data_IF_036205722676
#
_entry.id   IF_036205722676
#
_cell.length_a   1.000
_cell.length_b   1.000
_cell.length_c   1.000
_cell.angle_alpha   90.00
_cell.angle_beta   90.00
_cell.angle_gamma   90.00
#
_symmetry.space_group_name_H-M   'P 1'
#
loop_
_entity.id
_entity.type
_entity.pdbx_description
1 polymer ?
#
# COMPACT_ATOMS: atom_id res chain seq x y z
N UNK A 1 -3.41 13.27 -44.63
CA UNK A 1 -3.80 11.49 -44.18
C UNK A 1 -3.00 11.64 -42.39
N UNK A 2 -3.90 10.36 -42.00
CA UNK A 2 -3.75 10.07 -40.83
C UNK A 2 -2.31 9.40 -40.34
N UNK A 3 -1.82 9.70 -39.63
CA UNK A 3 -0.46 8.69 -39.20
C UNK A 3 -0.76 7.25 -39.09
N UNK A 4 -0.30 6.28 -39.32
CA UNK A 4 -0.70 4.48 -38.89
C UNK A 4 -1.09 4.65 -37.94
N UNK A 5 -0.30 5.02 -36.52
CA UNK A 5 -0.75 4.96 -35.15
C UNK A 5 -1.96 5.66 -35.16
N UNK A 6 -2.81 6.45 -35.80
CA UNK A 6 -4.03 7.04 -35.79
C UNK A 6 -4.91 6.48 -36.27
N UNK A 7 -4.20 5.75 -37.60
CA UNK A 7 -5.54 4.69 -38.05
C UNK A 7 -6.28 3.72 -37.09
N UNK A 8 -4.80 3.07 -36.92
CA UNK A 8 -5.48 1.50 -35.85
C UNK A 8 -5.74 2.39 -34.43
N UNK A 9 -6.01 3.42 -33.84
CA UNK A 9 -6.36 3.38 -32.88
C UNK A 9 -8.33 4.25 -33.12
N UNK A 10 -8.36 4.78 -34.10
CA UNK A 10 -9.57 4.82 -34.78
C UNK A 10 -10.00 3.89 -35.02
N UNK A 11 -9.71 2.30 -35.74
CA UNK A 11 -10.44 1.17 -36.38
C UNK A 11 -10.53 0.68 -34.61
N UNK A 12 -10.02 0.40 -33.63
CA UNK A 12 -9.80 -0.05 -32.53
C UNK A 12 -11.29 0.49 -31.73
N UNK A 13 -11.30 1.57 -31.82
CA UNK A 13 -12.53 2.52 -31.32
C UNK A 13 -13.67 1.87 -31.91
N UNK A 14 -13.64 2.14 -33.25
CA UNK A 14 -15.11 1.97 -34.17
C UNK A 14 -15.86 0.63 -34.05
N UNK A 15 -14.12 -0.38 -33.91
CA UNK A 15 -15.18 -2.18 -33.87
C UNK A 15 -15.49 -2.17 -32.46
N UNK A 16 -14.73 -1.53 -31.54
CA UNK A 16 -15.23 -1.39 -30.05
C UNK A 16 -16.30 -1.26 -29.63
N UNK A 17 -16.83 0.15 -30.61
CA UNK A 17 -18.07 0.77 -30.52
C UNK A 17 -19.35 -0.20 -30.61
N UNK A 18 -18.64 -0.41 -31.90
CA UNK A 18 -19.86 -1.98 -32.63
C UNK A 18 -19.92 -3.13 -31.73
N UNK A 19 -18.80 -4.05 -31.03
CA UNK A 19 -19.49 -4.82 -30.08
C UNK A 19 -20.31 -4.26 -28.89
N UNK A 20 -20.56 -2.48 -28.71
CA UNK A 20 -21.05 -2.28 -27.40
C UNK A 20 -22.48 -2.11 -27.77
N UNK A 21 -22.68 -1.73 -29.16
CA UNK A 21 -23.57 -1.39 -29.70
C UNK A 21 -24.67 -2.64 -29.73
N UNK A 22 -24.64 -3.55 -30.11
CA UNK A 22 -25.00 -5.07 -30.41
C UNK A 22 -26.13 -5.36 -29.20
N UNK A 23 -27.27 -5.01 -28.94
CA UNK A 23 -28.52 -5.28 -28.01
C UNK A 23 -28.03 -6.74 -26.81
N UNK A 24 -27.67 -8.16 -27.61
CA UNK A 24 -27.10 -8.78 -26.66
C UNK A 24 -26.23 -8.42 -25.63
N UNK A 25 -24.81 -8.14 -25.87
CA UNK A 25 -23.73 -7.16 -25.12
C UNK A 25 -24.22 -6.65 -24.24
N UNK A 26 -25.64 -5.51 -24.54
CA UNK A 26 -26.33 -4.37 -23.72
C UNK A 26 -26.55 -4.86 -22.72
N UNK A 27 -27.50 -6.31 -22.79
CA UNK A 27 -28.15 -6.79 -22.13
C UNK A 27 -27.58 -7.85 -20.97
N UNK A 28 -26.31 -8.10 -21.47
CA UNK A 28 -24.81 -8.90 -20.67
C UNK A 28 -24.38 -7.81 -19.95
N UNK A 29 -24.11 -6.58 -20.28
CA UNK A 29 -23.68 -5.30 -19.35
C UNK A 29 -24.61 -5.18 -18.06
N UNK A 30 -25.79 -5.16 -18.55
CA UNK A 30 -26.67 -4.68 -17.37
C UNK A 30 -27.26 -6.04 -16.72
N UNK A 31 -27.22 -7.16 -17.34
CA UNK A 31 -27.20 -8.09 -16.24
C UNK A 31 -25.52 -7.92 -15.23
N UNK A 32 -24.51 -8.49 -15.54
CA UNK A 32 -23.36 -7.73 -14.85
C UNK A 32 -23.68 -6.39 -13.91
N UNK A 33 -23.60 -4.99 -14.46
CA UNK A 33 -24.10 -4.20 -13.71
C UNK A 33 -25.09 -4.60 -12.29
N UNK A 34 -25.89 -4.82 -12.47
CA UNK A 34 -26.68 -5.65 -11.49
C UNK A 34 -25.76 -6.01 -10.51
N UNK A 35 -24.66 -6.87 -10.76
CA UNK A 35 -24.31 -7.09 -9.85
C UNK A 35 -22.62 -6.72 -9.08
N UNK A 36 -22.76 -5.49 -9.54
CA UNK A 36 -21.96 -4.93 -9.41
C UNK A 36 -20.49 -4.66 -10.32
N UNK A 37 -20.60 -5.28 -11.50
CA UNK A 37 -19.49 -5.20 -12.10
C UNK A 37 -19.50 -4.19 -13.03
N UNK A 38 -18.70 -3.90 -13.16
CA UNK A 38 -18.99 -2.44 -14.08
C UNK A 38 -17.59 -2.90 -15.23
N UNK A 39 -18.52 -1.78 -16.65
CA UNK A 39 -17.61 -1.90 -17.64
C UNK A 39 -15.85 -1.24 -17.33
N UNK A 40 -15.78 -0.66 -16.45
CA UNK A 40 -14.15 0.16 -16.50
C UNK A 40 -13.60 -1.48 -15.55
N UNK A 41 -14.17 -2.27 -14.72
CA UNK A 41 -13.46 -3.35 -14.58
C UNK A 41 -13.21 -4.23 -15.60
N UNK A 42 -14.01 -4.86 -16.68
CA UNK A 42 -13.56 -5.22 -18.07
C UNK A 42 -12.85 -4.98 -18.67
N UNK A 43 -12.68 -3.77 -18.98
CA UNK A 43 -11.76 -2.64 -19.65
C UNK A 43 -10.43 -2.88 -19.08
N UNK A 44 -10.29 -3.10 -17.59
CA UNK A 44 -9.08 -2.67 -16.73
C UNK A 44 -8.00 -4.09 -17.76
N UNK A 45 -8.76 -4.93 -17.72
CA UNK A 45 -8.19 -6.34 -18.14
C UNK A 45 -7.61 -6.00 -19.62
N UNK A 46 -8.54 -5.48 -20.38
CA UNK A 46 -8.15 -5.25 -21.86
C UNK A 46 -6.97 -4.33 -22.22
N UNK A 47 -6.84 -3.68 -21.24
CA UNK A 47 -5.36 -2.62 -21.55
C UNK A 47 -4.20 -2.64 -22.07
N UNK A 48 -4.03 -4.47 -22.62
CA UNK A 48 -2.67 -5.43 -23.09
C UNK A 48 -3.62 -5.57 -24.83
N UNK A 49 -3.97 -5.32 -25.01
CA UNK A 49 -4.92 -6.45 -26.27
C UNK A 49 -4.82 -5.47 -27.61
N UNK A 50 -4.12 -3.90 -27.60
CA UNK A 50 -3.88 -3.56 -28.71
C UNK A 50 -4.98 -3.86 -29.40
N UNK A 51 -4.94 -3.78 -31.24
CA UNK A 51 -5.04 -3.87 -32.29
C UNK A 51 -6.88 -5.05 -31.66
N UNK A 52 -6.58 -5.93 -30.98
CA UNK A 52 -7.27 -7.25 -30.95
C UNK A 52 -8.51 -6.67 -29.68
N UNK A 53 -8.39 -5.44 -29.23
CA UNK A 53 -9.11 -5.26 -28.20
C UNK A 53 -11.01 -5.38 -28.70
N UNK A 54 -11.05 -5.13 -29.53
CA UNK A 54 -12.84 -5.12 -29.84
C UNK A 54 -12.99 -6.43 -29.65
N UNK A 55 -12.35 -7.61 -30.53
CA UNK A 55 -12.53 -8.80 -30.75
C UNK A 55 -12.73 -9.44 -29.23
N UNK A 56 -11.35 -9.32 -28.12
CA UNK A 56 -11.08 -9.91 -26.86
C UNK A 56 -12.43 -9.30 -25.99
N UNK A 57 -12.95 -8.33 -26.33
CA UNK A 57 -14.23 -7.31 -25.02
C UNK A 57 -15.34 -8.75 -25.95
N UNK A 58 -15.18 -8.90 -27.24
CA UNK A 58 -16.53 -9.34 -27.38
C UNK A 58 -16.50 -11.17 -26.95
N UNK A 59 -15.31 -11.61 -27.05
CA UNK A 59 -15.48 -12.83 -26.38
C UNK A 59 -15.10 -13.02 -24.66
N UNK A 60 -14.85 -12.14 -24.32
CA UNK A 60 -14.72 -11.58 -22.64
C UNK A 60 -16.46 -11.53 -22.49
N UNK A 61 -17.51 -10.67 -23.16
CA UNK A 61 -18.58 -10.43 -23.05
C UNK A 61 -19.25 -11.89 -22.98
N UNK A 62 -18.81 -12.61 -24.02
CA UNK A 62 -19.28 -13.93 -24.27
C UNK A 62 -19.51 -14.99 -22.76
N UNK A 63 -18.39 -14.80 -22.54
CA UNK A 63 -17.71 -15.72 -21.67
C UNK A 63 -18.53 -15.01 -20.07
N UNK A 64 -18.44 -13.81 -19.91
CA UNK A 64 -19.27 -13.33 -18.79
C UNK A 64 -21.12 -13.32 -18.66
N UNK A 65 -21.60 -13.38 -20.29
CA UNK A 65 -22.57 -13.94 -20.21
C UNK A 65 -23.45 -14.86 -20.21
N UNK A 66 -22.23 -15.97 -20.51
CA UNK A 66 -23.14 -17.00 -19.56
C UNK A 66 -23.60 -17.37 -18.75
N UNK A 67 -25.04 -18.70 -18.58
CA UNK A 67 -25.45 -18.33 -17.56
C UNK A 67 -24.96 -19.00 -16.78
N UNK A 68 -24.16 -20.33 -16.85
CA UNK A 68 -23.26 -20.39 -15.68
C UNK A 68 -22.74 -20.06 -15.01
N UNK A 69 -21.86 -19.34 -15.57
CA UNK A 69 -21.25 -18.13 -15.11
C UNK A 69 -21.38 -16.77 -14.39
N UNK A 70 -22.71 -16.04 -15.42
CA UNK A 70 -23.74 -15.25 -14.31
C UNK A 70 -23.71 -15.98 -12.87
N UNK A 71 -24.68 -17.37 -12.62
CA UNK A 71 -24.45 -17.98 -10.80
C UNK A 71 -23.41 -17.62 -10.66
N UNK A 72 -22.22 -18.31 -11.37
CA UNK A 72 -20.49 -18.37 -10.16
C UNK A 72 -20.76 -16.58 -9.82
N UNK A 73 -20.99 -15.66 -11.18
CA UNK A 73 -20.27 -14.42 -10.35
C UNK A 73 -21.49 -13.73 -9.54
N UNK A 74 -22.67 -14.47 -9.06
CA UNK A 74 -23.87 -14.53 -8.36
C UNK A 74 -22.95 -14.71 -6.86
N UNK A 75 -22.77 -15.99 -6.95
CA UNK A 75 -21.79 -16.52 -5.83
C UNK A 75 -21.25 -15.87 -5.55
N UNK A 76 -20.10 -15.63 -5.85
CA UNK A 76 -18.43 -14.44 -5.97
C UNK A 76 -19.10 -13.34 -5.15
N UNK A 77 -20.36 -12.62 -5.57
CA UNK A 77 -20.63 -11.33 -5.06
C UNK A 77 -21.22 -11.40 -3.74
N UNK A 78 -22.34 -12.82 -3.39
CA UNK A 78 -22.34 -13.16 -1.82
C UNK A 78 -21.43 -13.57 -0.84
N UNK A 79 -19.99 -13.84 -1.48
CA UNK A 79 -18.87 -14.14 -0.70
C UNK A 79 -18.33 -13.11 -0.27
N UNK A 80 -18.62 -11.69 -0.97
CA UNK A 80 -18.01 -10.00 -1.20
C UNK A 80 -16.72 -10.08 -1.90
N UNK A 81 -16.63 -10.86 -3.16
CA UNK A 81 -15.56 -10.81 -3.93
C UNK A 81 -16.16 -10.27 -5.12
N UNK A 82 -15.36 -9.10 -5.02
CA UNK A 82 -15.22 -8.08 -6.06
C UNK A 82 -14.52 -8.43 -7.56
N UNK A 83 -15.04 -8.59 -8.45
CA UNK A 83 -14.72 -8.16 -10.12
C UNK A 83 -13.63 -8.12 -10.03
N UNK A 84 -13.05 -6.49 -9.76
CA UNK A 84 -11.91 -5.95 -10.16
C UNK A 84 -10.61 -6.54 -9.32
N UNK A 85 -10.83 -7.90 -8.38
CA UNK A 85 -9.96 -8.31 -7.77
C UNK A 85 -10.01 -9.81 -9.08
N UNK A 86 -10.66 -10.06 -9.60
CA UNK A 86 -10.34 -11.15 -10.51
C UNK A 86 -9.53 -10.33 -11.67
N UNK A 87 -9.73 -9.50 -12.31
CA UNK A 87 -9.33 -8.07 -13.36
C UNK A 87 -8.44 -8.07 -13.00
N UNK A 88 -7.74 -7.90 -12.14
CA UNK A 88 -6.41 -7.74 -11.38
C UNK A 88 -5.13 -8.80 -11.74
N UNK A 89 -6.11 -10.27 -11.43
CA UNK A 89 -4.76 -11.19 -11.63
C UNK A 89 -4.77 -11.27 -12.90
N UNK A 90 -5.97 -10.75 -14.37
CA UNK A 90 -6.38 -11.47 -14.84
C UNK A 90 -5.25 -9.98 -16.40
N UNK A 91 -5.29 -9.13 -15.60
CA UNK A 91 -4.11 -8.12 -16.35
C UNK A 91 -2.34 -8.96 -16.99
N UNK A 92 -2.77 -8.44 -17.91
CA UNK A 92 -1.42 -8.75 -18.95
C UNK A 92 -1.76 -10.22 -19.57
N UNK A 93 -2.85 -10.73 -19.45
CA UNK A 93 -3.68 -11.90 -20.16
C UNK A 93 -3.52 -11.48 -22.02
N UNK A 94 -3.52 -9.96 -22.20
CA UNK A 94 -3.16 -9.84 -23.63
C UNK A 94 -4.41 -10.67 -24.50
N UNK A 95 -4.07 -11.19 -25.35
CA UNK A 95 -5.48 -11.89 -25.98
C UNK A 95 -5.90 -12.85 -25.69
N UNK A 96 -4.90 -13.42 -24.61
CA UNK A 96 -5.56 -14.82 -23.62
C UNK A 96 -6.79 -14.42 -22.70
N UNK A 97 -7.14 -13.18 -22.79
CA UNK A 97 -7.74 -12.72 -21.16
C UNK A 97 -9.52 -14.05 -21.10
N UNK A 98 -10.16 -14.06 -22.61
CA UNK A 98 -11.10 -14.44 -21.88
C UNK A 98 -11.22 -15.97 -21.82
N UNK A 99 -10.15 -16.57 -22.61
CA UNK A 99 -9.75 -18.35 -21.75
C UNK A 99 -8.95 -18.01 -20.13
N UNK A 100 -8.88 -16.91 -20.13
CA UNK A 100 -7.92 -17.05 -18.55
C UNK A 100 -9.39 -16.68 -17.55
N UNK A 101 -10.17 -15.13 -18.01
CA UNK A 101 -10.84 -15.59 -17.04
C UNK A 101 -12.24 -16.37 -17.05
N UNK A 102 -12.63 -17.54 -18.45
CA UNK A 102 -13.15 -18.60 -18.29
C UNK A 102 -12.77 -20.18 -17.09
N UNK A 103 -11.22 -20.27 -17.45
CA UNK A 103 -10.67 -20.94 -16.29
C UNK A 103 -10.73 -20.61 -14.72
N UNK A 104 -10.65 -18.88 -14.70
CA UNK A 104 -10.44 -18.43 -13.53
C UNK A 104 -11.92 -18.68 -12.90
N UNK A 105 -13.10 -18.38 -13.82
CA UNK A 105 -14.52 -18.47 -13.27
C UNK A 105 -14.74 -20.51 -12.61
N UNK A 106 -14.19 -21.23 -13.68
CA UNK A 106 -14.56 -22.65 -13.60
C UNK A 106 -13.59 -23.11 -11.77
N UNK A 107 -12.37 -22.38 -11.98
CA UNK A 107 -11.68 -22.50 -10.46
C UNK A 107 -12.55 -22.12 -8.96
N UNK A 108 -13.42 -20.94 -9.27
CA UNK A 108 -14.45 -20.20 -8.40
C UNK A 108 -15.32 -20.61 -8.60
N UNK A 109 -16.24 -22.00 -9.52
CA UNK A 109 -17.23 -22.21 -9.04
C UNK A 109 -17.42 -23.77 -8.17
N UNK A 110 -16.13 -24.07 -8.46
CA UNK A 110 -15.87 -25.75 -7.47
C UNK A 110 -16.31 -25.08 -5.83
N UNK A 111 -17.28 -26.35 -5.68
CA UNK A 111 -17.73 -26.14 -4.17
C UNK A 111 -16.58 -25.83 -3.25
N UNK A 112 -15.78 -27.31 -3.47
CA UNK A 112 -14.25 -27.11 -2.90
C UNK A 112 -13.73 -25.96 -2.59
N UNK A 113 -13.21 -25.02 -3.39
CA UNK A 113 -13.06 -23.92 -3.65
C UNK A 113 -13.28 -22.54 -3.11
N UNK A 114 -14.77 -22.94 -2.93
CA UNK A 114 -15.87 -21.88 -2.28
C UNK A 114 -15.93 -22.38 -1.36
N UNK A 115 -15.92 -23.39 -0.30
CA UNK A 115 -15.89 -24.06 1.41
C UNK A 115 -14.62 -23.53 1.78
N UNK A 116 -13.26 -23.46 1.09
CA UNK A 116 -12.18 -23.11 1.60
C UNK A 116 -12.15 -21.48 1.56
N UNK A 117 -12.75 -20.31 0.37
CA UNK A 117 -12.95 -19.43 0.76
C UNK A 117 -13.56 -18.52 2.04
N UNK A 118 -14.69 -19.36 1.91
CA UNK A 118 -15.85 -19.27 3.38
C UNK A 118 -14.88 -19.61 4.36
N UNK A 119 -14.25 -20.46 5.05
CA UNK A 119 -13.50 -20.67 5.92
C UNK A 119 -12.53 -19.70 5.87
N UNK A 120 -11.56 -19.29 4.81
CA UNK A 120 -10.92 -18.09 4.70
C UNK A 120 -11.32 -16.72 5.52
N UNK A 121 -12.85 -16.59 5.05
CA UNK A 121 -13.50 -15.59 5.36
C UNK A 121 -13.67 -15.46 6.80
N UNK A 122 -14.05 -16.42 7.13
CA UNK A 122 -14.07 -16.48 8.85
C UNK A 122 -12.58 -16.28 9.77
N UNK A 123 -11.48 -16.22 9.35
CA UNK A 123 -10.42 -15.82 9.45
C UNK A 123 -9.74 -14.71 9.31
N UNK A 124 -10.50 -13.63 8.50
CA UNK A 124 -10.51 -12.64 8.17
C UNK A 124 -9.89 -12.42 6.90
N UNK A 125 -9.56 -13.23 6.19
CA UNK A 125 -8.92 -13.65 4.87
C UNK A 125 -9.93 -13.30 4.13
N UNK A 126 -9.60 -11.87 3.33
CA UNK A 126 -10.40 -11.33 2.20
C UNK A 126 -9.86 -11.59 0.89
N UNK A 127 -10.45 -11.62 -0.53
CA UNK A 127 -9.77 -12.54 -1.60
C UNK A 127 -9.51 -11.19 -2.40
N UNK A 128 -9.35 -9.91 -1.77
CA UNK A 128 -8.85 -9.01 -2.45
C UNK A 128 -7.02 -9.22 -1.94
N UNK A 129 -6.75 -9.31 -0.84
CA UNK A 129 -5.59 -10.05 -0.25
C UNK A 129 -4.64 -11.09 -1.21
N UNK A 130 -5.75 -12.36 -1.84
CA UNK A 130 -5.02 -13.04 -2.82
C UNK A 130 -4.85 -12.49 -4.03
N UNK A 131 -5.69 -11.98 -4.30
CA UNK A 131 -5.88 -11.03 -5.31
C UNK A 131 -4.52 -10.22 -5.75
N UNK A 132 -3.96 -9.29 -4.79
CA UNK A 132 -2.93 -8.48 -4.39
C UNK A 132 -1.54 -10.00 -4.77
N UNK A 133 -1.54 -11.04 -3.85
CA UNK A 133 -0.52 -11.92 -4.50
C UNK A 133 -0.44 -11.99 -5.78
N UNK A 134 -1.24 -12.61 -6.13
CA UNK A 134 -1.73 -12.80 -8.02
C UNK A 134 -1.90 -11.62 -8.59
N UNK A 135 -1.83 -10.60 -8.23
CA UNK A 135 -1.44 -9.50 -9.59
C UNK A 135 -0.93 -9.92 -10.38
N UNK A 136 -1.83 -9.36 -11.58
CA UNK A 136 -0.76 -9.50 -13.28
C UNK A 136 -0.07 -10.80 -13.10
N UNK A 137 -0.54 -11.84 -12.79
CA UNK A 137 -0.04 -13.58 -13.24
C UNK A 137 -0.59 -13.40 -14.46
N UNK A 138 -1.59 -12.46 -15.29
CA UNK A 138 -2.31 -13.06 -16.76
C UNK A 138 -2.96 -14.45 -16.84
N UNK A 139 -1.94 -14.74 -18.14
CA UNK A 139 -2.91 -15.85 -18.89
C UNK A 139 -3.03 -16.95 -17.41
N UNK A 140 -1.76 -17.04 -16.42
CA UNK A 140 -1.77 -18.08 -15.39
C UNK A 140 -2.02 -18.12 -14.48
N UNK A 141 -3.37 -17.12 -14.48
CA UNK A 141 -4.18 -16.49 -13.54
C UNK A 141 -4.92 -17.96 -12.79
N UNK A 142 -5.18 -18.55 -13.51
CA UNK A 142 -6.59 -19.71 -12.98
C UNK A 142 -5.73 -20.33 -12.11
N UNK A 143 -4.50 -21.14 -13.01
CA UNK A 143 -3.64 -21.90 -12.25
C UNK A 143 -3.02 -21.48 -10.78
N UNK A 144 -2.44 -20.33 -10.81
CA UNK A 144 -1.89 -20.03 -9.44
C UNK A 144 -3.17 -19.66 -8.39
N UNK A 145 -4.46 -18.85 -8.58
CA UNK A 145 -5.49 -19.17 -8.33
C UNK A 145 -6.09 -20.21 -7.64
N UNK A 146 -5.63 -21.70 -7.84
CA UNK A 146 -6.22 -23.02 -7.72
C UNK A 146 -4.86 -23.44 -6.90
N UNK A 147 -3.38 -23.33 -6.97
CA UNK A 147 -2.55 -23.49 -6.41
C UNK A 147 -2.79 -22.51 -4.90
N UNK A 148 -3.28 -21.47 -4.91
CA UNK A 148 -2.81 -20.64 -3.47
C UNK A 148 -4.05 -20.71 -2.84
N UNK A 149 -5.05 -21.52 -3.39
CA UNK A 149 -6.58 -22.05 -2.49
C UNK A 149 -6.10 -23.14 -1.84
N UNK A 150 -5.16 -24.22 -2.94
CA UNK A 150 -4.38 -25.70 -2.23
C UNK A 150 -3.90 -25.20 -0.96
N UNK A 151 -2.79 -24.38 -1.55
CA UNK A 151 -2.00 -23.88 0.03
C UNK A 151 -2.78 -23.37 1.18
N UNK A 152 -3.42 -22.41 0.95
CA UNK A 152 -4.77 -21.73 1.99
C UNK A 152 -5.44 -22.55 2.72
N UNK A 153 -5.81 -23.72 1.86
CA UNK A 153 -6.94 -24.88 2.35
C UNK A 153 -6.38 -25.84 3.10
N UNK A 154 -4.94 -25.97 3.27
CA UNK A 154 -4.31 -27.17 3.74
C UNK A 154 -4.81 -26.75 5.38
N UNK A 155 -4.93 -27.62 6.22
CA UNK A 155 -5.44 -27.49 7.85
C UNK A 155 -3.95 -27.23 8.41
N UNK A 156 -2.52 -27.71 8.03
CA UNK A 156 -1.25 -27.06 8.46
C UNK A 156 -0.88 -24.95 8.44
N UNK A 157 -1.62 -25.18 7.20
CA UNK A 157 -1.73 -23.64 6.70
C UNK A 157 -2.81 -23.08 7.90
N UNK A 158 -3.96 -23.47 7.97
CA UNK A 158 -5.08 -22.96 8.78
C UNK A 158 -4.51 -22.66 9.91
N UNK A 159 -3.95 -23.81 10.73
CA UNK A 159 -3.10 -24.22 11.99
C UNK A 159 -2.54 -22.76 12.10
N UNK A 160 -1.67 -22.13 10.79
CA UNK A 160 -0.61 -21.06 11.06
C UNK A 160 -1.36 -19.90 11.27
N UNK A 161 -2.12 -20.11 10.19
CA UNK A 161 -2.75 -18.49 10.26
C UNK A 161 -3.48 -17.93 11.50
N UNK A 162 -4.48 -18.84 12.17
CA UNK A 162 -4.92 -18.95 13.40
C UNK A 162 -3.93 -18.81 14.26
N UNK A 163 -2.77 -18.89 14.71
CA UNK A 163 -1.58 -18.55 15.52
C UNK A 163 -1.11 -17.29 14.96
N UNK A 164 -0.91 -16.98 13.66
CA UNK A 164 -0.77 -15.28 13.34
C UNK A 164 -1.84 -14.65 13.60
N UNK A 165 -2.76 -14.66 13.72
CA UNK A 165 -3.55 -14.19 14.21
C UNK A 165 -4.06 -13.71 15.57
N UNK A 166 -3.63 -14.54 16.26
CA UNK A 166 -3.50 -14.16 18.03
C UNK A 166 -2.20 -13.39 18.23
N UNK A 167 -1.75 -13.17 17.43
CA UNK A 167 -0.46 -12.09 17.66
C UNK A 167 -0.35 -11.17 16.58
N UNK A 168 -1.59 -10.65 16.21
CA UNK A 168 -2.46 -9.59 15.72
C UNK A 168 -1.56 -9.83 14.33
N UNK A 169 -1.11 -10.44 13.59
CA UNK A 169 -0.94 -11.07 12.14
C UNK A 169 -1.86 -10.97 11.24
N UNK A 170 -1.87 -10.14 10.56
CA UNK A 170 -3.08 -9.92 9.71
C UNK A 170 -2.85 -10.51 8.13
N UNK A 171 -3.81 -11.02 7.42
CA UNK A 171 -3.16 -11.69 6.12
C UNK A 171 -2.73 -10.87 5.00
N UNK A 172 -3.73 -9.66 5.07
CA UNK A 172 -3.11 -8.04 4.22
C UNK A 172 -1.63 -8.05 4.60
N UNK A 173 -1.09 -8.40 5.86
CA UNK A 173 -0.01 -7.97 5.89
C UNK A 173 1.13 -8.75 5.53
N UNK A 174 1.13 -10.50 4.93
CA UNK A 174 1.56 -11.34 4.44
C UNK A 174 1.37 -11.16 2.95
N UNK A 175 0.08 -10.45 2.80
CA UNK A 175 -0.27 -10.36 0.99
C UNK A 175 0.75 -8.92 0.95
N UNK A 176 0.77 -8.28 1.40
CA UNK A 176 1.36 -6.60 1.51
C UNK A 176 3.09 -7.22 0.68
N UNK A 177 3.64 -8.28 1.65
CA UNK A 177 5.19 -8.56 1.53
C UNK A 177 5.08 -9.33 -0.04
N UNK A 178 4.34 -10.21 -0.54
CA UNK A 178 4.14 -10.76 -1.67
C UNK A 178 3.05 -10.10 -2.50
N UNK A 179 3.29 -9.08 -2.25
CA UNK A 179 2.73 -8.22 -3.21
C UNK A 179 3.87 -8.48 -4.58
N UNK A 180 2.89 -8.50 -6.15
CA UNK A 180 4.29 -8.65 -6.99
C UNK A 180 4.84 -10.16 -7.47
N UNK A 181 4.43 -10.89 -6.53
CA UNK A 181 4.94 -12.69 -7.20
C UNK A 181 3.90 -12.75 -8.00
N UNK A 182 3.47 -12.79 -8.55
CA UNK A 182 2.60 -12.89 -9.52
C UNK A 182 2.21 -14.68 -9.56
N UNK A 183 2.37 -15.32 -11.06
CA UNK A 183 2.68 -16.63 -11.33
C UNK A 183 3.46 -17.41 -9.47
N UNK A 184 4.29 -17.01 -9.47
CA UNK A 184 5.38 -17.54 -8.61
C UNK A 184 4.79 -17.72 -6.96
N UNK A 185 3.62 -16.33 -6.73
CA UNK A 185 2.96 -16.52 -5.48
C UNK A 185 2.15 -17.52 -4.63
N UNK A 186 1.57 -18.40 -4.85
CA UNK A 186 1.29 -19.67 -4.33
C UNK A 186 2.60 -20.24 -3.67
N UNK A 187 3.57 -20.61 -4.38
CA UNK A 187 4.69 -20.94 -3.66
C UNK A 187 5.55 -20.11 -2.93
N UNK A 188 5.57 -18.88 -3.11
CA UNK A 188 6.21 -18.26 -2.09
C UNK A 188 5.17 -17.64 -0.49
N UNK A 189 3.75 -17.84 -0.60
CA UNK A 189 3.28 -17.74 0.54
C UNK A 189 3.26 -19.09 1.13
N UNK A 190 3.52 -20.30 0.33
CA UNK A 190 3.67 -21.70 0.89
C UNK A 190 5.45 -21.48 2.14
N UNK A 191 5.92 -21.15 1.32
CA UNK A 191 7.45 -20.65 1.75
C UNK A 191 7.35 -19.35 3.24
N UNK A 192 6.29 -18.49 2.88
CA UNK A 192 5.95 -17.38 4.17
C UNK A 192 5.43 -18.11 4.96
N UNK A 193 4.37 -18.93 4.41
CA UNK A 193 3.56 -19.62 5.91
C UNK A 193 4.78 -20.49 6.69
N UNK A 194 5.44 -21.53 6.01
CA UNK A 194 6.65 -22.01 6.60
C UNK A 194 7.75 -21.10 7.68
N UNK A 195 8.24 -20.32 6.88
CA UNK A 195 8.83 -18.73 7.81
C UNK A 195 8.48 -18.71 9.22
N UNK A 196 6.97 -18.36 9.24
CA UNK A 196 6.28 -17.79 9.99
C UNK A 196 6.02 -18.77 11.13
N UNK A 197 5.66 -19.95 10.45
CA UNK A 197 4.96 -21.26 11.74
C UNK A 197 6.47 -21.70 11.86
N UNK A 198 7.65 -21.61 12.04
CA UNK A 198 8.80 -21.85 12.48
C UNK A 198 8.41 -21.31 14.53
N UNK A 199 8.27 -22.38 15.05
CA UNK A 199 8.36 -21.90 16.53
C UNK A 199 9.44 -20.88 17.01
N UNK A 200 10.67 -21.00 16.48
CA UNK A 200 11.34 -20.13 16.93
C UNK A 200 11.32 -18.56 16.58
N UNK A 201 10.59 -18.05 15.13
CA UNK A 201 10.76 -17.37 14.70
C UNK A 201 8.59 -16.66 15.45
N UNK A 202 7.76 -17.37 15.48
CA UNK A 202 7.03 -17.51 16.47
C UNK A 202 7.24 -16.89 17.83
N UNK A 203 8.24 -17.29 18.54
CA UNK A 203 9.20 -16.48 19.91
C UNK A 203 9.60 -15.27 19.43
N UNK A 204 10.07 -15.02 18.81
CA UNK A 204 10.83 -13.94 17.93
C UNK A 204 9.51 -12.52 18.11
N UNK A 205 8.35 -13.56 16.97
CA UNK A 205 7.48 -12.20 17.23
C UNK A 205 6.67 -12.13 18.49
N UNK A 206 6.78 -12.98 19.30
CA UNK A 206 5.86 -12.42 20.67
C UNK A 206 7.00 -11.61 21.57
N UNK A 207 8.10 -11.99 21.44
CA UNK A 207 9.39 -11.12 22.13
C UNK A 207 9.38 -9.59 20.94
N UNK A 208 8.91 -9.54 19.89
CA UNK A 208 9.38 -8.09 19.28
C UNK A 208 7.48 -7.24 19.67
N UNK A 209 6.47 -8.39 19.55
CA UNK A 209 4.88 -7.50 20.32
C UNK A 209 5.33 -6.73 21.67
N UNK A 210 6.01 -7.51 22.40
CA UNK A 210 6.31 -7.30 23.85
C UNK A 210 7.16 -5.93 24.08
N UNK A 211 7.84 -5.47 22.64
CA UNK A 211 8.67 -4.53 22.32
C UNK A 211 7.75 -3.50 22.02
N UNK A 212 6.60 -3.42 21.72
CA UNK A 212 5.27 -2.63 20.90
C UNK A 212 5.70 -2.57 19.56
N UNK A 213 6.31 -3.42 18.63
CA UNK A 213 6.71 -3.38 17.80
C UNK A 213 5.90 -4.70 16.96
N UNK A 214 5.31 -4.02 16.11
CA UNK A 214 3.90 -5.45 15.21
C UNK A 214 4.20 -4.99 14.36
N UNK A 215 3.80 -6.18 13.82
CA UNK A 215 4.36 -7.08 12.45
C UNK A 215 3.91 -6.02 11.21
N UNK A 216 2.74 -4.96 11.25
CA UNK A 216 2.92 -4.19 10.29
C UNK A 216 3.72 -2.98 10.11
N UNK A 217 4.61 -2.85 10.79
CA UNK A 217 6.39 -2.23 10.70
C UNK A 217 6.90 -3.08 9.82
N UNK A 218 7.06 -4.51 10.13
CA UNK A 218 7.82 -5.59 9.58
C UNK A 218 7.29 -5.38 7.55
N UNK A 219 6.09 -5.89 7.74
CA UNK A 219 5.31 -5.79 6.31
C UNK A 219 5.22 -4.10 5.46
N UNK A 220 5.37 -3.01 6.17
CA UNK A 220 5.93 -1.84 5.28
C UNK A 220 6.92 -1.98 5.28
N UNK A 221 8.53 -2.50 5.94
CA UNK A 221 9.24 -2.17 5.25
C UNK A 221 9.74 -3.46 4.14
N UNK A 222 9.08 -4.40 4.40
CA UNK A 222 9.22 -5.46 3.15
C UNK A 222 7.87 -5.15 2.27
N UNK A 223 7.27 -4.52 2.38
CA UNK A 223 6.30 -4.17 0.88
C UNK A 223 6.86 -4.13 0.27
N UNK A 224 6.19 -4.95 -1.34
CA UNK A 224 6.30 -5.40 -2.44
C UNK A 224 7.58 -5.94 -2.83
N UNK A 225 8.11 -6.96 -2.04
CA UNK A 225 9.55 -7.77 -1.92
C UNK A 225 9.06 -8.71 -2.89
N UNK A 226 7.79 -9.30 -3.22
CA UNK A 226 7.11 -9.86 -4.57
C UNK A 226 7.74 -11.73 -3.95
N UNK A 227 8.50 -12.22 -5.01
CA UNK A 227 9.03 -13.06 -4.98
C UNK A 227 9.89 -13.75 -4.09
N UNK A 228 11.03 -12.30 -3.74
CA UNK A 228 12.07 -12.77 -2.82
C UNK A 228 11.42 -12.46 -1.50
N UNK A 229 10.34 -12.29 -0.76
CA UNK A 229 9.18 -12.21 0.19
C UNK A 229 10.08 -12.96 1.36
N UNK A 230 9.96 -14.76 1.15
CA UNK A 230 10.10 -15.73 2.18
C UNK A 230 11.77 -15.62 2.42
N UNK A 231 12.82 -15.18 1.46
CA UNK A 231 14.39 -15.19 1.97
C UNK A 231 14.11 -14.10 2.74
N UNK A 232 13.81 -12.92 2.20
CA UNK A 232 14.10 -11.10 2.72
C UNK A 232 13.42 -10.98 4.07
N UNK A 233 12.07 -11.71 4.68
CA UNK A 233 11.50 -12.18 5.88
C UNK A 233 11.91 -13.02 6.43
N UNK A 234 12.73 -14.07 6.14
CA UNK A 234 13.38 -15.11 7.30
C UNK A 234 14.45 -15.01 7.98
N UNK A 235 15.38 -13.49 6.67
CA UNK A 235 16.63 -12.65 7.24
C UNK A 235 16.18 -11.28 7.79
N UNK A 236 15.12 -10.82 8.16
CA UNK A 236 14.40 -9.80 8.63
C UNK A 236 14.27 -10.34 9.93
N UNK A 237 13.63 -11.83 10.12
CA UNK A 237 13.44 -12.14 11.49
C UNK A 237 14.55 -12.92 12.23
N UNK A 238 15.51 -13.05 11.47
CA UNK A 238 16.88 -13.45 12.01
C UNK A 238 17.39 -12.39 13.04
N UNK A 239 17.37 -11.04 11.80
CA UNK A 239 18.26 -9.87 12.59
C UNK A 239 17.36 -9.46 13.81
N UNK A 240 16.04 -9.11 14.00
CA UNK A 240 15.03 -8.66 14.81
C UNK A 240 15.41 -9.80 15.85
N UNK A 241 15.51 -11.05 15.98
CA UNK A 241 15.64 -12.19 16.89
C UNK A 241 16.82 -12.70 17.41
N UNK A 242 17.86 -11.58 17.22
CA UNK A 242 19.35 -11.75 17.36
C UNK A 242 19.36 -11.29 19.14
N UNK A 243 19.96 -11.74 19.81
CA UNK A 243 20.12 -11.33 21.41
C UNK A 243 21.08 -9.95 21.46
N UNK A 244 21.48 -9.80 20.85
CA UNK A 244 22.08 -8.28 21.00
C UNK A 244 20.83 -7.14 20.61
N UNK A 245 20.38 -7.12 19.13
CA UNK A 245 19.15 -6.86 18.41
C UNK A 245 17.75 -6.52 19.45
N UNK A 246 17.87 -7.73 20.03
CA UNK A 246 17.05 -7.50 21.19
C UNK A 246 16.97 -6.69 22.32
N UNK A 247 17.91 -6.50 22.90
CA UNK A 247 18.68 -6.22 23.73
C UNK A 247 18.66 -4.18 23.52
N UNK A 248 19.34 -4.22 22.33
CA UNK A 248 19.38 -2.30 21.83
C UNK A 248 17.63 -1.71 21.27
N UNK A 249 16.62 -3.00 21.08
CA UNK A 249 15.49 -2.30 21.07
C UNK A 249 14.70 -2.27 22.03
N UNK A 250 14.92 -2.95 23.22
CA UNK A 250 14.19 -3.03 24.52
C UNK A 250 15.19 -1.75 25.19
N UNK A 251 16.06 -1.40 25.28
CA UNK A 251 17.18 -0.40 25.71
C UNK A 251 16.84 0.87 25.17
N UNK A 252 16.16 1.15 23.88
CA UNK A 252 15.59 2.11 23.03
C UNK A 252 14.33 2.40 23.47
N UNK A 253 13.36 1.65 24.24
CA UNK A 253 12.31 1.43 24.40
C UNK A 253 12.01 1.98 25.58
N UNK A 254 12.92 1.55 26.46
CA UNK A 254 13.47 2.23 28.30
C UNK A 254 13.60 3.43 28.17
N UNK A 255 14.15 3.76 26.85
CA UNK A 255 14.58 5.46 27.07
C UNK A 255 13.22 6.32 26.21
N UNK A 256 11.97 5.48 25.87
CA UNK A 256 10.93 6.16 25.71
C UNK A 256 10.48 6.43 24.27
N UNK A 257 11.59 5.88 23.22
CA UNK A 257 11.84 5.97 21.88
C UNK A 257 10.74 5.32 21.28
N UNK A 258 9.47 5.73 20.32
CA UNK A 258 8.98 4.56 19.99
C UNK A 258 9.15 4.10 18.64
N UNK A 259 9.77 2.48 18.90
CA UNK A 259 10.28 2.04 17.50
C UNK A 259 9.46 1.49 16.33
N UNK A 260 8.55 1.93 16.00
CA UNK A 260 8.02 2.18 14.96
C UNK A 260 8.19 3.43 14.49
N UNK A 261 9.11 4.27 14.89
CA UNK A 261 9.57 5.43 13.99
C UNK A 261 10.64 5.22 13.52
N UNK A 262 11.26 4.32 13.74
CA UNK A 262 12.38 3.39 13.34
C UNK A 262 12.30 2.79 12.38
N UNK A 263 11.10 1.83 12.40
CA UNK A 263 10.94 1.01 11.18
C UNK A 263 10.46 1.78 10.24
N UNK A 264 9.38 2.68 10.31
CA UNK A 264 9.40 3.67 9.67
C UNK A 264 10.24 4.81 8.39
N UNK A 265 11.60 4.46 9.05
CA UNK A 265 12.45 4.81 7.88
C UNK A 265 13.00 3.79 7.19
N UNK A 266 12.31 2.79 7.28
CA UNK A 266 12.66 1.99 5.75
C UNK A 266 11.65 1.14 5.82
N UNK A 267 10.34 1.93 5.77
CA UNK A 267 9.41 1.75 4.36
C UNK A 267 9.48 2.31 2.95
N UNK A 268 8.99 0.64 2.57
CA UNK A 268 9.13 0.44 1.48
C UNK A 268 10.43 0.06 0.80
N UNK A 269 11.66 -0.14 1.29
CA UNK A 269 13.26 -0.44 1.73
C UNK A 269 12.64 -1.96 0.70
N UNK A 270 11.88 -2.89 1.10
CA UNK A 270 11.88 -3.95 0.17
C UNK A 270 13.01 -5.12 0.23
N UNK A 271 13.85 -5.22 -0.61
CA UNK A 271 14.61 -6.39 -0.44
C UNK A 271 15.83 -5.89 0.61
N UNK A 272 16.46 -4.88 0.47
CA UNK A 272 17.09 -4.34 1.17
C UNK A 272 16.60 -3.67 2.71
N UNK A 273 15.56 -4.35 3.04
CA UNK A 273 15.34 -3.87 4.29
C UNK A 273 16.04 -4.58 5.67
N UNK A 274 16.36 -5.71 5.79
CA UNK A 274 17.18 -6.31 6.78
C UNK A 274 18.45 -6.41 7.04
N UNK A 275 18.76 -5.85 5.58
CA UNK A 275 20.50 -4.95 5.77
C UNK A 275 20.64 -3.89 6.01
N UNK A 276 19.73 -2.81 5.82
CA UNK A 276 19.43 -1.42 6.51
C UNK A 276 18.94 -1.36 7.59
N UNK A 277 17.92 -2.66 8.45
CA UNK A 277 17.42 -2.11 9.89
C UNK A 277 18.97 -2.96 10.58
N UNK A 278 19.51 -3.99 9.93
CA UNK A 278 20.82 -4.52 10.75
C UNK A 278 21.96 -3.47 10.68
N UNK A 279 22.03 -2.52 9.88
CA UNK A 279 23.22 -1.16 9.93
C UNK A 279 22.61 -0.33 10.87
N UNK A 280 21.57 -0.28 10.54
CA UNK A 280 20.53 1.35 12.16
C UNK A 280 20.84 0.63 13.32
N UNK A 281 20.51 -0.52 13.89
CA UNK A 281 20.59 -1.19 14.80
C UNK A 281 22.10 -0.71 15.49
N UNK A 282 22.59 -1.37 14.56
CA UNK A 282 24.34 -1.47 14.96
C UNK A 282 24.64 0.09 15.29
N UNK A 283 24.25 1.23 14.39
CA UNK A 283 24.17 2.40 15.01
C UNK A 283 23.72 2.66 15.79
N UNK A 284 23.03 2.91 16.30
CA UNK A 284 21.94 2.72 17.67
C UNK A 284 23.04 2.05 18.66
N UNK A 285 23.06 1.00 18.67
CA UNK A 285 24.30 0.23 19.68
C UNK A 285 25.09 1.17 20.16
N UNK A 286 25.77 1.19 19.44
CA UNK A 286 27.27 1.83 19.18
C UNK A 286 27.35 3.43 19.99
N UNK A 287 26.62 3.98 19.18
CA UNK A 287 26.51 5.70 19.33
C UNK A 287 25.55 6.16 20.10
N UNK A 288 24.14 5.69 20.58
CA UNK A 288 23.35 5.89 21.12
C UNK A 288 23.79 5.34 22.90
N UNK A 289 23.96 3.93 23.16
CA UNK A 289 24.00 3.42 24.34
C UNK A 289 25.35 4.36 24.83
N UNK A 290 26.52 4.26 24.33
CA UNK A 290 27.57 4.85 24.76
C UNK A 290 27.79 6.56 25.43
N UNK A 291 26.89 6.98 24.39
CA UNK A 291 26.55 8.04 25.09
C UNK A 291 25.68 8.28 25.95
N UNK A 292 24.66 7.98 26.07
CA UNK A 292 24.03 7.92 27.24
C UNK A 292 24.55 7.35 28.52
N UNK A 293 25.18 6.41 28.58
CA UNK A 293 25.70 6.08 29.82
C UNK A 293 26.58 6.85 30.41
N UNK A 294 27.40 8.19 29.56
CA UNK A 294 28.61 9.11 29.59
C UNK A 294 27.65 10.09 30.40
N UNK A 295 26.22 10.53 29.93
CA UNK A 295 26.26 12.15 29.64
C UNK A 295 25.12 12.30 30.64
N UNK A 296 24.40 11.11 31.47
CA UNK A 296 23.00 11.48 32.19
C UNK A 296 21.70 12.31 31.56
N UNK A 297 21.50 11.78 30.12
CA UNK A 297 21.25 13.03 29.24
C UNK A 297 19.69 12.09 29.78
N UNK A 298 18.64 13.29 29.70
CA UNK A 298 17.67 13.37 30.27
C UNK A 298 16.71 12.71 29.20
N UNK A 299 15.99 11.67 29.53
CA UNK A 299 15.47 10.74 28.17
C UNK A 299 14.35 11.57 27.20
N UNK A 300 13.81 12.42 27.50
CA UNK A 300 12.76 13.45 26.92
C UNK A 300 13.37 14.28 25.80
N UNK A 301 14.77 14.40 25.89
CA UNK A 301 15.61 14.91 24.18
C UNK A 301 15.79 13.70 23.37
N UNK A 302 15.95 12.56 23.95
CA UNK A 302 16.48 11.54 22.77
C UNK A 302 15.15 11.02 22.15
N UNK A 303 14.06 10.88 23.23
CA UNK A 303 12.80 10.82 22.76
C UNK A 303 12.07 12.02 21.80
N UNK A 304 12.81 13.00 21.86
CA UNK A 304 11.97 13.98 20.83
C UNK A 304 12.76 13.66 19.44
N UNK A 305 14.02 13.69 19.67
CA UNK A 305 14.89 13.30 17.85
C UNK A 305 14.11 12.12 17.50
N UNK A 306 13.99 10.92 18.11
CA UNK A 306 13.68 10.06 17.56
C UNK A 306 12.28 9.63 17.29
N UNK A 307 11.38 10.79 17.92
CA UNK A 307 9.56 10.48 17.81
C UNK A 307 9.48 11.95 17.55
N UNK A 308 10.15 12.84 17.05
CA UNK A 308 9.77 13.77 16.01
C UNK A 308 10.57 14.37 14.77
N UNK A 309 11.92 14.39 15.23
CA UNK A 309 12.64 14.75 14.15
C UNK A 309 12.92 13.69 13.44
N UNK A 310 13.24 12.79 13.86
CA UNK A 310 13.72 11.81 12.39
C UNK A 310 12.53 11.18 11.37
N UNK A 311 11.18 11.32 11.88
CA UNK A 311 10.35 10.84 11.06
C UNK A 311 9.95 12.36 10.25
N UNK A 312 10.46 13.51 10.53
CA UNK A 312 10.30 14.32 9.72
C UNK A 312 11.14 14.60 8.87
N UNK A 313 12.44 13.92 8.94
CA UNK A 313 13.71 14.11 8.16
C UNK A 313 13.79 13.00 6.89
N UNK A 314 12.43 12.33 6.91
CA UNK A 314 12.46 11.60 5.67
C UNK A 314 13.57 10.97 5.47
N UNK A 315 14.89 10.30 6.37
CA UNK A 315 15.39 9.82 6.65
C UNK A 315 15.49 7.90 5.79
N UNK A 316 15.79 7.45 4.71
CA UNK A 316 14.90 6.40 3.89
C UNK A 316 15.95 5.67 3.82
N UNK A 317 17.77 5.79 4.04
CA UNK A 317 19.21 5.20 4.12
C UNK A 317 19.43 5.51 5.29
N UNK A 318 19.93 4.14 5.15
CA UNK A 318 21.45 3.62 6.55
C UNK A 318 22.36 4.49 6.59
N UNK A 319 22.95 5.27 5.61
CA UNK A 319 24.35 6.27 5.40
C UNK A 319 23.61 7.56 5.51
N UNK A 320 22.12 8.24 5.60
CA UNK A 320 21.81 8.97 6.13
C UNK A 320 21.18 9.32 7.35
N UNK A 321 20.94 7.71 7.69
CA UNK A 321 20.48 7.56 9.35
C UNK A 321 21.69 7.72 10.38
N UNK A 322 22.77 7.50 10.01
CA UNK A 322 23.68 7.55 10.81
C UNK A 322 24.19 8.74 10.56
N UNK A 323 24.08 9.65 9.75
CA UNK A 323 24.97 11.14 9.80
C UNK A 323 23.65 11.83 10.50
N UNK A 324 22.55 11.41 10.34
CA UNK A 324 21.56 12.29 10.93
C UNK A 324 21.47 11.87 12.61
N UNK A 325 21.96 10.99 12.92
CA UNK A 325 22.10 10.55 14.18
C UNK A 325 23.06 10.86 14.99
N UNK A 326 24.34 10.90 14.06
CA UNK A 326 25.09 11.88 14.50
C UNK A 326 25.17 12.92 14.79
N UNK A 327 24.93 13.43 13.92
CA UNK A 327 25.03 14.73 13.77
C UNK A 327 23.83 15.69 15.01
N UNK A 328 22.95 15.03 15.17
CA UNK A 328 21.83 15.35 16.11
C UNK A 328 22.35 15.03 17.58
N UNK A 329 23.49 14.23 18.00
CA UNK A 329 23.79 13.70 19.06
C UNK A 329 25.04 14.69 19.32
N UNK A 330 26.17 15.03 18.18
CA UNK A 330 27.10 15.90 18.15
C UNK A 330 26.54 17.54 18.37
N UNK A 331 25.76 18.01 17.83
CA UNK A 331 24.94 18.92 18.10
C UNK A 331 24.45 19.45 20.02
N UNK A 332 23.62 18.51 20.21
CA UNK A 332 23.80 18.52 21.56
C UNK A 332 24.89 18.62 22.56
N UNK A 333 26.00 17.60 22.18
CA UNK A 333 27.19 17.72 22.79
C UNK A 333 27.46 18.85 23.08
N UNK A 334 28.06 19.65 21.85
CA UNK A 334 28.81 20.98 21.87
C UNK A 334 27.70 22.03 22.82
N UNK A 335 26.63 21.94 22.35
CA UNK A 335 26.10 22.70 23.26
C UNK A 335 26.08 22.60 25.13
N UNK A 336 25.99 21.34 25.23
CA UNK A 336 26.59 20.86 26.56
C UNK A 336 27.49 21.24 26.90
N UNK A 337 28.93 21.22 26.50
CA UNK A 337 30.25 21.56 26.59
C UNK A 337 30.42 23.08 27.19
N UNK A 338 29.79 24.00 26.04
CA UNK A 338 29.70 25.05 26.21
C UNK A 338 28.97 25.56 27.56
N UNK A 339 28.06 24.97 27.58
CA UNK A 339 27.32 25.17 29.10
C UNK A 339 27.95 24.77 30.85
N UNK A 340 28.89 23.85 30.38
CA UNK A 340 30.02 23.32 31.72
C UNK A 340 31.27 24.18 31.74
N UNK A 341 31.83 24.80 30.87
CA UNK A 341 33.12 25.72 30.83
C UNK A 341 32.42 27.10 31.21
N UNK A 342 31.22 27.62 30.89
CA UNK A 342 30.53 28.80 31.27
C UNK A 342 29.84 28.88 32.75
N UNK A 343 30.24 27.48 33.65
CA UNK A 343 29.61 27.32 34.39
C UNK A 343 30.26 27.87 35.52
N UNK A 344 31.69 27.68 35.61
CA UNK A 344 32.80 28.08 36.50
C UNK A 344 32.25 29.63 37.61
N UNK A 345 31.31 30.73 36.75
CA UNK A 345 30.70 31.27 37.82
C UNK A 345 29.49 31.65 38.10
N UNK A 346 29.54 31.40 39.43
CA UNK A 346 28.37 31.24 40.08
C UNK A 346 26.72 32.01 40.22
N UNK A 347 26.47 32.17 39.00
CA UNK A 347 25.28 33.17 38.79
C UNK A 347 24.19 32.53 38.12
N UNK A 348 24.23 31.33 37.18
CA UNK A 348 23.15 31.02 36.41
C UNK A 348 22.09 30.17 36.27
N UNK A 349 21.86 29.56 37.60
CA UNK A 349 21.12 28.24 37.81
C UNK A 349 19.56 28.56 37.45
N UNK A 350 19.31 30.02 37.45
CA UNK A 350 17.83 30.50 37.72
C UNK A 350 17.91 30.57 36.40
N UNK A 351 18.37 30.93 35.01
CA UNK A 351 18.49 30.75 34.28
C UNK A 351 18.25 29.65 33.08
N UNK A 352 18.93 28.63 33.51
CA UNK A 352 18.49 27.04 32.85
C UNK A 352 16.48 27.23 33.50
N UNK A 353 16.22 27.09 34.33
CA UNK A 353 15.19 26.84 34.74
C UNK A 353 14.35 27.60 33.56
N UNK A 354 14.29 28.86 33.12
CA UNK A 354 13.66 30.05 32.62
C UNK A 354 14.33 29.44 31.22
N UNK A 355 15.45 29.14 30.95
CA UNK A 355 15.54 28.73 29.06
C UNK A 355 14.82 27.33 28.82
N UNK A 356 14.78 26.33 29.54
CA UNK A 356 14.65 25.18 29.32
C UNK A 356 13.01 25.35 29.49
N UNK A 357 12.06 26.36 30.59
CA UNK A 357 10.59 26.61 30.48
C UNK A 357 10.62 27.30 29.17
N UNK A 358 11.33 28.24 28.64
CA UNK A 358 11.14 29.07 27.49
C UNK A 358 11.19 27.90 25.90
N UNK A 359 12.36 27.03 26.49
CA UNK A 359 11.69 26.21 25.24
C UNK A 359 10.99 25.36 25.01
N UNK A 360 10.46 24.57 26.41
CA UNK A 360 9.04 23.71 26.39
C UNK A 360 8.14 24.83 26.06
N UNK A 361 8.04 25.89 26.67
CA UNK A 361 6.88 27.05 26.46
C UNK A 361 6.58 27.50 25.06
N UNK A 362 8.19 27.61 24.22
CA UNK A 362 7.72 28.00 22.68
C UNK A 362 7.53 26.75 22.15
N UNK A 363 8.48 25.71 22.14
CA UNK A 363 7.51 24.21 21.57
C UNK A 363 5.99 24.22 21.84
N UNK A 364 5.07 24.48 22.85
CA UNK A 364 4.01 24.60 22.96
C UNK A 364 3.26 25.72 22.74
N UNK A 365 3.85 27.15 22.25
CA UNK A 365 3.26 27.72 21.86
C UNK A 365 3.41 27.50 20.07
N UNK A 366 4.68 27.06 19.43
CA UNK A 366 4.56 26.44 18.45
C UNK A 366 3.14 25.70 18.32
N UNK A 367 2.99 24.61 19.15
CA UNK A 367 1.69 24.14 18.84
C UNK A 367 0.47 24.42 19.25
N UNK A 368 0.29 25.57 19.98
CA UNK A 368 -0.62 27.00 19.62
C UNK A 368 -0.57 28.02 18.68
N UNK A 369 -0.20 28.12 17.93
CA UNK A 369 0.58 29.25 17.09
C UNK A 369 -0.29 28.14 15.67
N UNK A 370 0.42 26.98 15.27
CA UNK A 370 -0.06 26.05 14.45
C UNK A 370 -1.49 25.21 14.06
N UNK A 371 -1.97 25.20 15.59
CA UNK A 371 -3.24 25.30 16.05
C UNK A 371 -4.23 26.24 15.24
N UNK A 372 -3.81 27.88 15.92
CA UNK A 372 -4.26 28.71 15.63
C UNK A 372 -4.19 29.24 13.56
N UNK A 373 -2.92 28.84 13.02
CA UNK A 373 -2.75 29.65 12.11
C UNK A 373 -4.01 28.34 11.20
N UNK A 374 -4.13 27.33 11.68
CA UNK A 374 -4.98 26.44 10.75
C UNK A 374 -6.17 26.89 11.12
N UNK A 375 -6.83 27.43 12.22
CA UNK A 375 -8.10 27.85 11.83
C UNK A 375 -8.10 29.68 11.28
N UNK A 376 -7.15 29.76 11.15
CA UNK A 376 -7.14 32.02 10.37
C UNK A 376 -6.82 31.47 8.74
N UNK A 377 -6.06 30.09 8.55
CA UNK A 377 -6.40 29.43 6.75
C UNK A 377 -7.57 29.35 6.73
N UNK A 378 -8.45 28.61 7.51
CA UNK A 378 -9.82 27.99 7.61
C UNK A 378 -10.55 29.54 7.63
N UNK A 379 -10.37 30.79 7.79
CA UNK A 379 -11.08 32.15 8.07
C UNK A 379 -10.87 33.06 6.62
N UNK A 380 -9.29 33.00 6.43
CA UNK A 380 -9.01 33.26 5.23
C UNK A 380 -9.33 33.00 3.48
N UNK A 381 -10.36 31.69 3.62
CA UNK A 381 -10.43 31.20 2.45
C UNK A 381 -12.01 31.51 1.72
N UNK A 382 -12.61 31.91 2.80
CA UNK A 382 -14.09 32.39 2.49
C UNK A 382 -13.68 34.19 2.54
N UNK A 383 -13.90 35.12 1.42
CA UNK A 383 -14.22 36.19 1.56
C UNK A 383 -14.09 36.94 -0.07
N UNK A 384 -14.83 36.28 -1.11
CA UNK A 384 -15.03 36.81 -1.82
C UNK A 384 -16.38 36.92 -2.38
N UNK A 385 -17.42 37.65 -1.69
CA UNK A 385 -18.47 38.30 -2.02
C UNK A 385 -19.48 38.65 -0.84
N UNK A 386 -19.91 40.27 -0.94
CA UNK A 386 -20.76 40.26 0.15
C UNK A 386 -22.01 40.06 -0.01
N UNK A 387 -23.09 39.73 0.91
CA UNK A 387 -23.97 40.20 1.84
C UNK A 387 -24.02 39.80 3.20
N UNK A 388 -24.39 40.96 3.85
CA UNK A 388 -24.90 40.78 5.55
C UNK A 388 -25.55 39.71 5.77
N UNK A 389 -25.64 39.56 6.76
CA UNK A 389 -26.33 39.08 8.27
C UNK A 389 -25.36 38.81 9.21
N UNK A 390 -25.89 40.01 10.70
CA UNK A 390 -25.38 39.53 11.47
C UNK A 390 -25.47 38.26 12.37
N UNK A 391 -24.82 37.74 13.09
CA UNK A 391 -25.07 37.41 14.44
C UNK A 391 -24.38 36.76 15.42
N UNK A 392 -23.74 37.57 16.53
CA UNK A 392 -23.19 36.90 18.28
C UNK A 392 -22.67 35.67 17.97
N UNK A 393 -21.44 35.93 18.75
CA UNK A 393 -20.66 34.71 19.41
C UNK A 393 -21.08 34.42 20.97
N UNK A 394 -21.21 33.40 21.42
CA UNK A 394 -20.53 33.54 22.75
C UNK A 394 -19.63 32.19 22.80
N UNK A 395 -18.18 32.12 23.06
CA UNK A 395 -17.38 31.55 23.43
C UNK A 395 -17.93 30.68 24.95
N UNK A 396 -17.52 29.48 24.99
CA UNK A 396 -17.43 28.76 26.47
C UNK A 396 -16.63 27.36 26.38
N UNK A 397 -15.60 27.64 27.69
CA UNK A 397 -14.65 27.42 28.12
C UNK A 397 -14.67 25.83 28.13
N UNK A 398 -13.46 24.94 27.91
CA UNK A 398 -13.15 23.80 29.03
C UNK A 398 -13.59 22.76 29.19
N UNK A 399 -13.76 21.66 29.28
CA UNK A 399 -13.11 20.62 29.72
C UNK A 399 -12.25 18.70 29.18
N UNK A 400 -11.15 18.92 29.75
CA UNK A 400 -11.13 17.14 29.52
C UNK A 400 -12.53 15.82 29.30
N UNK A 401 -12.61 14.94 28.62
CA UNK A 401 -12.50 13.96 29.05
C UNK A 401 -12.11 12.47 28.19
N UNK A 402 -11.45 11.63 28.42
CA UNK A 402 -11.67 10.33 27.57
C UNK A 402 -12.49 8.97 27.97
N UNK A 403 -13.25 9.24 26.75
CA UNK A 403 -13.60 7.35 26.99
C UNK A 403 -13.92 7.01 25.64
N UNK A 404 -13.80 5.66 25.43
CA UNK A 404 -13.52 4.47 24.09
C UNK A 404 -15.09 4.51 24.21
N UNK A 405 -15.69 3.80 22.91
CA UNK A 405 -16.43 3.14 22.39
C UNK A 405 -16.83 3.39 21.07
N UNK A 406 -16.21 2.56 20.18
CA UNK A 406 -17.24 2.34 18.55
C UNK A 406 -17.04 3.87 17.46
N UNK A 407 -17.24 3.43 16.28
CA UNK A 407 -16.57 2.85 14.99
C UNK A 407 -16.45 3.51 13.86
N UNK A 408 -15.51 4.54 13.74
CA UNK A 408 -14.75 5.33 12.82
C UNK A 408 -14.81 4.69 11.25
N UNK A 409 -15.70 4.80 10.94
CA UNK A 409 -16.29 4.62 8.90
C UNK A 409 -15.06 5.66 8.56
N UNK A 410 -14.27 4.61 7.34
CA UNK A 410 -14.13 5.36 6.08
C UNK A 410 -15.13 6.14 5.53
N UNK A 411 -13.79 7.74 5.71
CA UNK A 411 -13.80 8.85 5.17
C UNK A 411 -12.41 9.69 5.22
N UNK A 412 -11.41 9.17 4.70
CA UNK A 412 -10.55 10.50 4.62
C UNK A 412 -8.95 10.20 3.53
N UNK A 413 -9.15 9.73 2.18
CA UNK A 413 -8.56 9.53 1.36
C UNK A 413 -8.90 10.02 -0.18
N UNK A 414 -9.73 11.23 -0.01
CA UNK A 414 -9.64 11.92 -1.81
C UNK A 414 -8.85 13.42 -1.66
N UNK A 415 -7.61 13.52 -2.03
CA UNK A 415 -7.39 14.71 -2.90
C UNK A 415 -6.12 13.83 -3.59
N UNK A 416 -6.07 14.91 -4.82
CA UNK A 416 -5.45 14.39 -5.42
C UNK A 416 -4.07 14.56 -5.77
N UNK A 417 -3.18 13.46 -5.79
CA UNK A 417 -1.66 14.05 -6.07
C UNK A 417 -1.66 14.21 -7.23
N UNK A 418 -1.30 15.87 -7.71
CA UNK A 418 -0.67 15.90 -9.34
C UNK A 418 0.25 15.32 -9.78
N UNK A 419 0.07 14.74 -10.59
CA UNK A 419 1.33 14.05 -11.28
C UNK A 419 2.65 15.10 -11.69
N UNK A 420 3.66 14.58 -10.68
CA UNK A 420 4.96 14.86 -11.59
C UNK A 420 5.68 13.45 -11.83
N UNK A 421 5.79 13.37 -13.40
CA UNK A 421 6.21 12.09 -13.64
C UNK A 421 8.16 12.07 -13.19
N UNK A 422 8.16 11.03 -12.69
CA UNK A 422 9.38 10.78 -12.10
C UNK A 422 9.62 9.28 -12.54
N UNK A 423 9.90 8.98 -13.87
CA UNK A 423 10.27 7.68 -14.90
C UNK A 423 11.89 7.30 -13.72
N UNK A 424 11.12 6.74 -12.95
CA UNK A 424 12.53 5.35 -12.08
C UNK A 424 12.80 4.50 -13.21
N UNK A 425 13.47 4.33 -13.77
CA UNK A 425 13.84 3.32 -14.91
C UNK A 425 14.33 1.88 -14.14
N UNK A 426 13.79 1.14 -13.90
CA UNK A 426 14.21 -0.20 -13.18
C UNK A 426 15.43 -0.67 -13.90
N UNK A 427 16.24 -0.65 -13.61
CA UNK A 427 17.68 -1.05 -13.20
C UNK A 427 17.55 -2.88 -12.72
N UNK A 428 17.78 -3.86 -13.71
CA UNK A 428 18.45 -4.90 -13.04
C UNK A 428 17.49 -6.11 -13.62
N UNK A 429 18.17 -6.42 -14.98
CA UNK A 429 17.80 -8.03 -15.55
C UNK A 429 18.42 -7.97 -16.72
N UNK A 430 19.25 -8.75 -16.14
CA UNK A 430 20.33 -9.55 -17.11
C UNK A 430 19.68 -10.43 -18.27
N UNK A 431 19.01 -10.33 -18.84
CA UNK A 431 18.36 -10.81 -20.45
C UNK A 431 19.31 -10.83 -21.22
N UNK A 432 19.66 -12.27 -21.64
CA UNK A 432 20.21 -12.47 -22.79
C UNK A 432 19.73 -12.00 -24.05
N UNK A 433 20.59 -10.95 -24.40
CA UNK A 433 19.50 -10.63 -26.34
C UNK A 433 19.69 -11.31 -26.97
N UNK A 434 18.37 -11.94 -27.27
CA UNK A 434 18.10 -12.21 -28.54
C UNK A 434 17.41 -10.91 -29.08
N UNK A 435 17.89 -10.67 -30.27
CA UNK A 435 17.18 -9.48 -31.05
C UNK A 435 15.70 -9.94 -31.87
N UNK A 436 15.10 -8.56 -31.12
CA UNK A 436 13.58 -8.62 -31.89
C UNK A 436 12.93 -7.15 -31.40
N UNK A 437 13.40 -6.93 -29.96
CA UNK A 437 12.74 -5.31 -29.86
C UNK A 437 12.66 -4.07 -29.78
N UNK A 438 12.05 -3.49 -30.84
CA UNK A 438 12.51 -2.33 -31.14
C UNK A 438 11.18 -1.73 -31.75
N UNK A 439 10.49 -1.94 -31.00
CA UNK A 439 9.42 -0.87 -30.86
C UNK A 439 8.34 -0.25 -29.87
N UNK A 440 8.87 -0.10 -28.50
CA UNK A 440 8.19 -0.05 -27.67
C UNK A 440 7.44 1.45 -27.45
N UNK A 441 7.72 2.03 -28.31
CA UNK A 441 7.19 3.31 -27.88
C UNK A 441 5.86 4.20 -28.97
N UNK A 442 5.34 2.81 -29.53
CA UNK A 442 4.05 3.33 -30.16
C UNK A 442 2.63 2.65 -29.38
N UNK A 443 2.95 1.71 -28.41
CA UNK A 443 1.43 1.37 -27.99
C UNK A 443 1.23 2.10 -26.59
N UNK A 444 1.26 3.08 -26.08
CA UNK A 444 1.27 4.10 -25.22
C UNK A 444 0.25 4.73 -25.65
N UNK A 445 -0.29 5.56 -26.56
CA UNK A 445 -1.33 6.25 -26.95
C UNK A 445 -2.59 5.72 -27.22
N UNK A 446 -2.80 4.15 -27.86
CA UNK A 446 -4.18 3.62 -27.68
C UNK A 446 -4.92 3.12 -27.02
N UNK A 447 -3.32 2.96 -25.28
CA UNK A 447 -4.13 2.66 -24.44
C UNK A 447 -4.80 3.80 -23.35
N UNK A 448 -4.44 5.16 -24.05
CA UNK A 448 -4.88 6.15 -23.26
C UNK A 448 -6.66 6.74 -23.37
N UNK A 449 -7.14 5.71 -24.45
CA UNK A 449 -8.30 6.57 -24.78
C UNK A 449 -9.44 5.35 -24.41
N UNK A 450 -9.18 4.25 -23.61
CA UNK A 450 -10.13 4.18 -22.31
C UNK A 450 -10.10 4.09 -21.28
N UNK A 451 -9.37 4.90 -20.59
CA UNK A 451 -9.08 5.18 -19.91
C UNK A 451 -10.23 6.39 -18.88
N UNK A 452 -10.79 7.21 -20.14
CA UNK A 452 -11.77 8.08 -19.48
C UNK A 452 -13.39 7.73 -19.45
N UNK A 453 -13.63 7.71 -18.13
CA UNK A 453 -15.14 7.21 -17.74
C UNK A 453 -16.49 7.92 -18.14
N UNK A 454 -15.60 9.04 -18.12
CA UNK A 454 -16.79 10.43 -18.61
C UNK A 454 -17.37 10.72 -20.06
N UNK A 455 -16.16 10.45 -20.74
CA UNK A 455 -16.21 10.93 -22.36
C UNK A 455 -17.23 9.53 -22.98
N UNK A 456 -17.11 8.64 -22.35
CA UNK A 456 -17.62 7.26 -23.09
C UNK A 456 -19.75 7.53 -22.66
N UNK A 457 -19.92 7.75 -21.36
CA UNK A 457 -21.14 7.85 -21.28
C UNK A 457 -21.72 9.45 -22.10
N UNK A 458 -20.95 10.00 -21.98
CA UNK A 458 -21.52 11.59 -23.23
C UNK A 458 -21.53 11.10 -24.27
N UNK A 459 -20.48 10.04 -24.74
CA UNK A 459 -20.95 9.46 -26.42
C UNK A 459 -22.12 8.47 -26.17
N UNK A 460 -22.59 8.14 -25.01
CA UNK A 460 -24.22 6.68 -24.92
C UNK A 460 -25.34 7.88 -24.77
N UNK A 461 -24.87 8.93 -23.72
CA UNK A 461 -26.21 9.94 -24.02
C UNK A 461 -26.72 10.78 -25.50
N UNK A 462 -25.54 10.85 -26.67
CA UNK A 462 -25.57 11.59 -27.90
C UNK A 462 -26.14 10.61 -28.80
N UNK A 463 -26.59 9.37 -28.28
CA UNK A 463 -26.98 8.63 -29.64
C UNK A 463 -28.42 8.63 -29.29
N UNK A 464 -29.53 9.15 -29.68
CA UNK A 464 -30.23 8.65 -30.70
C UNK A 464 -30.38 9.08 -32.06
N UNK A 465 -30.22 8.46 -32.96
CA UNK A 465 -30.64 8.76 -34.51
C UNK A 465 -29.91 9.19 -35.00
N UNK A 466 -28.23 9.93 -34.97
CA UNK A 466 -27.84 10.33 -36.22
C UNK A 466 -26.47 9.70 -36.44
N UNK A 467 -26.12 10.06 -37.45
CA UNK A 467 -25.57 9.01 -38.81
C UNK A 467 -23.92 9.68 -37.83
N UNK A 468 -23.04 8.68 -37.99
CA UNK A 468 -22.13 8.58 -37.53
C UNK A 468 -20.88 9.57 -38.13
N UNK A 469 -21.17 10.34 -39.35
CA UNK A 469 -20.66 11.08 -40.71
C UNK A 469 -20.98 12.63 -39.40
N UNK A 470 -21.60 12.64 -39.09
CA UNK A 470 -21.65 13.87 -38.23
C UNK A 470 -20.86 14.08 -36.98
N UNK A 471 -20.54 13.06 -36.47
CA UNK A 471 -19.37 12.94 -35.48
C UNK A 471 -17.59 13.04 -35.66
N UNK A 472 -17.89 13.21 -37.34
CA UNK A 472 -16.15 13.15 -38.48
C UNK A 472 -16.43 14.04 -38.65
N UNK A 473 -16.86 15.30 -38.72
CA UNK A 473 -17.19 16.55 -39.18
C UNK A 473 -16.03 17.46 -38.64
#
# INVERSE_FOLDING_TARGET
MLSKTKRDALYVLQETLKVLELESNLAILNSLNSLGITFSSISSMLTQTSHNTPHALQETLKVLGAESNLDTLKKLKDLDIKFPNISSMLSGAKSAIPYALQETLKVLELESNLAILNSLKGLGIIFSSISNILCRTGRNAPHALQETLKVLGLESNLTILKKLKDLDITFSNISGILSSSGCQGPYDLQKILKVLGLESNLTTLKKLKDLDIIFSNISSMLYRVGSNAPHTLQKTLKVLGGESNLTTLKKLKDLGIKLSNIFYTLSCAGISAPDALEKNLKVLEVSILEKLTTWKIYGSYISYIFNYELPRAGVRMPDAFEKFVNRKINLYCNSQEIYVNNNHDNGMNETLHILTNTLCNQAQLIDKSQKNNSEELLSQTTNKKVMQVETTIPLLDHNYSCNTTAPILTQLMHRPLYHQNVMLVDATTDIQETDDDLNILEDCDVNYILQRHDDINQLLEKLPGNNIEDLLS
#
